data_IF_811198047222
#
_entry.id   IF_811198047222
#
_cell.length_a   1.000
_cell.length_b   1.000
_cell.length_c   1.000
_cell.angle_alpha   90.00
_cell.angle_beta   90.00
_cell.angle_gamma   90.00
#
_symmetry.space_group_name_H-M   'P 1'
#
loop_
_entity.id
_entity.type
_entity.pdbx_description
1 polymer ?
#
# COMPACT_ATOMS: atom_id res chain seq x y z
N UNK A 1 -7.43 -32.08 12.35
CA UNK A 1 -8.32 -30.34 12.83
C UNK A 1 -7.32 -29.81 13.22
N UNK A 2 -6.45 -30.02 14.06
CA UNK A 2 -5.10 -28.99 14.83
C UNK A 2 -4.09 -27.90 13.64
N UNK A 3 -4.15 -29.08 12.91
CA UNK A 3 -2.74 -28.98 11.42
C UNK A 3 -3.23 -28.13 11.22
N UNK A 4 -4.68 -28.20 10.72
CA UNK A 4 -5.64 -27.07 9.21
C UNK A 4 -5.82 -25.81 10.00
N UNK A 5 -5.80 -26.26 11.29
CA UNK A 5 -6.11 -24.64 11.76
C UNK A 5 -5.27 -23.46 12.08
N UNK A 6 -4.01 -24.34 12.35
CA UNK A 6 -2.63 -23.61 11.89
C UNK A 6 -2.07 -23.25 10.86
N UNK A 7 -2.62 -23.41 10.06
CA UNK A 7 -2.07 -23.57 8.55
C UNK A 7 -3.46 -22.51 7.28
N UNK A 8 -4.71 -22.46 8.46
CA UNK A 8 -5.82 -21.00 8.28
C UNK A 8 -5.02 -20.12 8.52
N UNK A 9 -4.45 -20.24 9.64
CA UNK A 9 -3.84 -18.87 10.69
C UNK A 9 -2.62 -18.37 9.51
N UNK A 10 -2.14 -19.05 9.49
CA UNK A 10 -0.69 -18.65 9.12
C UNK A 10 -0.76 -18.29 8.03
N UNK A 11 -1.54 -19.07 6.78
CA UNK A 11 -2.10 -18.31 5.71
C UNK A 11 -2.40 -17.03 5.58
N UNK A 12 -3.55 -16.82 6.40
CA UNK A 12 -4.32 -15.50 6.36
C UNK A 12 -2.90 -14.58 7.25
N UNK A 13 -2.21 -14.64 7.82
CA UNK A 13 -1.20 -13.92 8.17
C UNK A 13 -0.54 -13.65 7.13
N UNK A 14 0.10 -14.02 5.97
CA UNK A 14 0.89 -14.54 5.22
C UNK A 14 -0.11 -13.70 4.41
N UNK A 15 -1.07 -13.72 3.94
CA UNK A 15 -1.61 -13.30 2.66
C UNK A 15 -2.17 -11.83 3.23
N UNK A 16 -2.36 -11.30 4.54
CA UNK A 16 -2.46 -9.86 4.91
C UNK A 16 -1.06 -9.64 4.69
N UNK A 17 -0.01 -10.07 5.11
CA UNK A 17 1.61 -9.82 4.83
C UNK A 17 1.72 -9.31 3.59
N UNK A 18 1.54 -10.18 2.40
CA UNK A 18 2.14 -10.18 0.82
C UNK A 18 1.38 -8.99 0.46
N UNK A 19 -0.08 -8.98 0.75
CA UNK A 19 -0.81 -7.94 0.71
C UNK A 19 -0.87 -6.48 1.05
N UNK A 20 -0.21 -6.42 2.08
CA UNK A 20 0.75 -5.58 2.59
C UNK A 20 1.93 -5.13 1.59
N UNK A 21 2.30 -5.92 1.28
CA UNK A 21 3.75 -5.59 0.50
C UNK A 21 3.72 -5.15 -0.15
N UNK A 22 2.86 -5.70 -1.24
CA UNK A 22 2.65 -5.76 -2.75
C UNK A 22 1.70 -4.64 -3.26
N UNK A 23 1.29 -3.64 -1.73
CA UNK A 23 0.46 -2.16 -2.21
C UNK A 23 1.75 -1.23 -2.06
N UNK A 24 2.75 -1.52 -1.30
CA UNK A 24 3.87 -0.76 -1.59
C UNK A 24 4.97 -1.11 -2.88
N UNK A 25 4.69 -1.78 -3.41
CA UNK A 25 5.44 -2.00 -4.81
C UNK A 25 5.37 -0.98 -5.84
N UNK A 26 3.80 -0.36 -6.04
CA UNK A 26 3.60 1.18 -6.94
C UNK A 26 4.38 2.19 -6.11
N UNK A 27 5.10 2.34 -4.84
CA UNK A 27 5.77 3.40 -4.95
C UNK A 27 7.21 3.16 -5.51
N UNK A 28 7.87 1.80 -5.49
CA UNK A 28 9.09 1.84 -6.18
C UNK A 28 9.06 2.21 -8.00
N UNK A 29 7.98 1.27 -8.11
CA UNK A 29 7.69 1.37 -9.29
C UNK A 29 7.41 2.91 -10.16
N UNK A 30 6.84 3.88 -9.66
CA UNK A 30 6.51 5.58 -9.67
C UNK A 30 7.68 6.19 -9.86
N UNK A 31 8.38 5.88 -8.70
CA UNK A 31 9.84 6.22 -8.27
C UNK A 31 10.54 6.02 -9.46
N UNK A 32 11.12 5.24 -9.83
CA UNK A 32 11.55 4.09 -11.51
C UNK A 32 11.44 4.87 -12.43
N UNK A 33 10.21 4.83 -13.03
CA UNK A 33 9.46 5.46 -13.90
C UNK A 33 9.26 7.19 -14.20
N UNK A 34 9.54 7.63 -13.05
CA UNK A 34 9.64 9.06 -13.07
C UNK A 34 11.66 9.41 -13.16
N UNK A 35 12.29 8.38 -12.77
CA UNK A 35 13.29 8.98 -12.56
C UNK A 35 14.02 8.15 -14.19
N UNK A 36 13.31 7.31 -14.84
CA UNK A 36 13.47 7.00 -16.45
C UNK A 36 12.63 8.27 -17.67
N UNK A 37 11.98 8.86 -17.15
CA UNK A 37 11.23 10.11 -17.52
C UNK A 37 12.19 10.90 -17.88
N UNK A 38 12.43 11.88 -16.55
CA UNK A 38 13.94 12.24 -16.42
C UNK A 38 14.96 12.18 -16.90
N UNK A 39 15.56 11.13 -17.10
CA UNK A 39 16.53 10.39 -17.76
C UNK A 39 17.05 10.57 -19.31
N UNK A 40 15.89 10.90 -19.64
CA UNK A 40 15.44 10.41 -21.31
C UNK A 40 15.81 12.34 -21.93
N UNK A 41 17.23 12.26 -22.41
CA UNK A 41 17.31 13.77 -22.92
C UNK A 41 18.40 14.36 -21.73
N UNK A 42 19.62 13.76 -21.97
CA UNK A 42 20.80 14.12 -21.28
C UNK A 42 21.64 15.50 -21.30
N UNK A 43 21.17 16.06 -21.69
CA UNK A 43 21.68 17.89 -22.14
C UNK A 43 22.31 18.67 -20.37
N UNK A 44 20.68 18.17 -19.75
CA UNK A 44 21.03 19.43 -18.83
C UNK A 44 20.86 18.20 -17.28
N UNK A 45 21.60 18.94 -16.24
CA UNK A 45 22.08 18.51 -14.78
C UNK A 45 20.14 18.88 -14.03
N UNK A 46 19.52 20.09 -14.40
CA UNK A 46 19.04 20.46 -13.82
C UNK A 46 17.59 20.32 -14.63
N UNK A 47 16.68 19.30 -15.17
CA UNK A 47 15.72 18.63 -15.73
C UNK A 47 14.51 19.24 -15.45
N UNK A 48 14.05 20.32 -15.86
CA UNK A 48 12.92 21.11 -15.45
C UNK A 48 11.92 20.91 -16.48
N UNK A 49 10.62 20.20 -15.96
CA UNK A 49 9.79 19.29 -17.19
C UNK A 49 8.29 20.17 -16.61
N UNK A 50 7.97 20.96 -17.26
CA UNK A 50 6.71 21.85 -17.01
C UNK A 50 6.93 22.35 -15.90
N UNK A 51 8.35 23.08 -15.23
CA UNK A 51 8.36 23.66 -14.13
C UNK A 51 8.63 22.91 -13.16
N UNK A 52 8.31 21.33 -13.09
CA UNK A 52 8.76 20.63 -12.23
C UNK A 52 10.30 20.28 -11.67
N UNK A 53 10.49 20.13 -10.59
CA UNK A 53 12.12 18.59 -10.66
C UNK A 53 11.77 17.48 -10.61
N UNK A 54 12.73 17.19 -10.45
CA UNK A 54 12.00 14.99 -9.97
C UNK A 54 11.76 14.99 -8.50
N UNK A 55 12.68 15.84 -8.12
CA UNK A 55 12.44 15.62 -6.73
C UNK A 55 10.55 16.06 -6.19
N UNK A 56 9.98 17.45 -7.23
CA UNK A 56 8.74 17.80 -6.92
C UNK A 56 7.84 16.84 -7.19
N UNK A 57 8.34 16.01 -8.63
CA UNK A 57 7.23 15.05 -8.66
C UNK A 57 7.07 13.56 -8.11
N UNK A 58 8.34 13.41 -7.19
CA UNK A 58 8.35 11.98 -6.67
C UNK A 58 7.95 12.31 -5.49
N UNK A 59 8.00 13.73 -4.83
CA UNK A 59 7.44 14.24 -3.45
C UNK A 59 5.74 14.09 -3.40
N UNK A 60 5.54 14.78 -4.47
CA UNK A 60 4.03 14.85 -5.00
C UNK A 60 3.27 13.56 -5.46
N UNK A 61 3.90 12.43 -5.39
CA UNK A 61 3.31 11.53 -5.95
C UNK A 61 3.28 10.95 -4.52
N UNK A 62 4.42 10.74 -3.47
CA UNK A 62 4.32 9.88 -2.30
C UNK A 62 3.40 10.46 -1.43
N UNK A 63 3.27 11.91 -1.30
CA UNK A 63 1.85 12.35 -0.49
C UNK A 63 0.53 12.02 -1.15
N UNK A 64 0.46 12.28 -2.53
CA UNK A 64 -0.84 11.43 -2.94
C UNK A 64 -0.97 9.82 -2.66
N UNK A 65 0.33 8.68 -2.81
CA UNK A 65 0.00 7.74 -2.05
C UNK A 65 0.31 7.61 -0.69
N UNK A 66 0.18 8.54 0.21
CA UNK A 66 0.17 8.29 1.62
C UNK A 66 -1.39 8.66 2.13
N UNK A 67 -1.93 9.73 1.39
CA UNK A 67 -3.28 9.79 1.18
C UNK A 67 -4.34 9.27 1.15
N UNK A 68 -4.11 8.62 -0.29
CA UNK A 68 -4.48 7.30 -0.68
C UNK A 68 -4.37 5.77 0.45
N UNK A 69 -3.32 5.53 1.35
CA UNK A 69 -3.28 4.44 2.05
C UNK A 69 -3.98 4.93 3.35
N UNK A 70 -4.39 6.11 3.52
CA UNK A 70 -5.42 6.62 4.63
C UNK A 70 -6.78 6.80 4.36
N UNK A 71 -6.85 7.02 3.05
CA UNK A 71 -8.09 7.29 2.06
C UNK A 71 -9.09 5.89 2.12
N UNK A 72 -7.83 5.02 1.35
CA UNK A 72 -8.50 3.67 0.59
C UNK A 72 -8.92 2.25 1.95
N UNK A 73 -8.68 2.51 3.27
CA UNK A 73 -8.96 1.28 4.28
C UNK A 73 -9.24 -0.05 3.55
N UNK A 74 -8.31 -0.55 3.11
CA UNK A 74 -8.59 -2.05 2.90
C UNK A 74 -8.53 -2.65 4.22
N UNK A 75 -8.98 -4.01 4.24
CA UNK A 75 -9.20 -4.68 5.63
C UNK A 75 -9.67 -4.41 6.58
N UNK A 76 -10.05 -3.10 7.10
CA UNK A 76 -10.82 -3.07 8.30
C UNK A 76 -12.15 -3.29 7.79
N UNK A 77 -13.07 -3.16 7.37
CA UNK A 77 -13.91 -3.63 6.76
C UNK A 77 -14.41 -5.59 7.01
N UNK A 78 -12.90 -6.08 6.80
CA UNK A 78 -13.21 -7.94 6.16
C UNK A 78 -12.70 -8.24 7.76
N UNK A 79 -11.78 -7.45 8.55
CA UNK A 79 -11.68 -7.55 9.98
C UNK A 79 -13.03 -7.66 11.03
N UNK A 80 -13.45 -6.65 10.54
CA UNK A 80 -14.86 -6.32 11.64
C UNK A 80 -15.96 -7.18 10.99
N UNK A 81 -16.00 -7.85 9.91
CA UNK A 81 -17.17 -8.40 9.34
C UNK A 81 -16.77 -9.97 9.84
N UNK A 82 -15.60 -10.40 10.26
CA UNK A 82 -14.99 -11.27 10.49
C UNK A 82 -15.28 -11.62 12.10
N UNK A 83 -14.92 -10.43 12.63
CA UNK A 83 -15.59 -10.34 14.03
C UNK A 83 -16.92 -10.16 14.53
N UNK A 84 -17.33 -9.58 13.44
CA UNK A 84 -18.80 -10.29 13.68
C UNK A 84 -19.29 -11.58 13.10
N UNK A 85 -19.02 -12.07 12.33
CA UNK A 85 -19.43 -13.65 12.14
C UNK A 85 -19.11 -14.11 12.86
N UNK A 86 -17.95 -14.06 13.82
CA UNK A 86 -17.56 -14.85 15.15
C UNK A 86 -17.99 -15.06 16.09
N UNK A 87 -18.84 -13.64 16.42
CA UNK A 87 -19.32 -13.63 17.63
C UNK A 87 -18.77 -12.95 18.38
N UNK A 88 -17.78 -12.32 18.41
CA UNK A 88 -16.93 -11.56 19.32
C UNK A 88 -17.43 -10.12 20.13
N UNK A 89 -18.13 -9.35 19.26
CA UNK A 89 -19.16 -8.28 19.17
C UNK A 89 -20.04 -8.25 20.40
N UNK A 90 -20.45 -9.84 20.81
CA UNK A 90 -21.39 -9.59 21.83
C UNK A 90 -20.81 -9.74 22.91
N UNK A 91 -20.05 -10.04 23.24
CA UNK A 91 -19.19 -9.95 24.73
C UNK A 91 -19.28 -8.36 25.10
N UNK A 92 -19.31 -7.46 24.13
CA UNK A 92 -19.61 -5.76 24.71
C UNK A 92 -20.64 -5.41 24.45
N UNK A 93 -22.01 -6.26 24.13
CA UNK A 93 -23.24 -5.39 24.37
C UNK A 93 -23.75 -6.03 25.54
N UNK A 94 -23.46 -6.09 26.83
CA UNK A 94 -24.01 -6.41 27.93
C UNK A 94 -23.37 -5.34 28.96
#
# INVERSE_FOLDING_TARGET
MLRTCIEERLVYRADFALGTLFRFLPIVTTVFLWGAIFAVGKSDEHKVIQGYEYGDMVAYYLLAMLARAFSSMPGLSSGIARDVRDGAIKKFLT
#
